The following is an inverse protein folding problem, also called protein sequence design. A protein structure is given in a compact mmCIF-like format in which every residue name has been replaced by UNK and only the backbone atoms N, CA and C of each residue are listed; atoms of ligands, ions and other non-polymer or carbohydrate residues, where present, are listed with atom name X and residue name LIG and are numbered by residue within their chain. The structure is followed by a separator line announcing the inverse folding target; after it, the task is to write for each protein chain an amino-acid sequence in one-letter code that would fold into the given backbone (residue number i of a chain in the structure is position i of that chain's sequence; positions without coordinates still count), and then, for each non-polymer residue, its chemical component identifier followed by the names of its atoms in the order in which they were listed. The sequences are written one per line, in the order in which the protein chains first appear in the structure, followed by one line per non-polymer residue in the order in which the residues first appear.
data_IF_233741258780
#
_entry.id   IF_233741258780
#
_cell.length_a   1.000
_cell.length_b   1.000
_cell.length_c   1.000
_cell.angle_alpha   90.00
_cell.angle_beta   90.00
_cell.angle_gamma   90.00
#
_symmetry.space_group_name_H-M   'P 1'
#
loop_
_entity.id
_entity.type
_entity.pdbx_description
1 polymer ?
#
# COMPACT_ATOMS: atom_id res chain seq x y z
N UNK A 1 -0.30 -26.17 26.22
CA UNK A 1 0.05 -25.81 24.79
C UNK A 1 -0.04 -26.85 24.33
N UNK A 2 -1.54 -26.35 22.83
CA UNK A 2 -1.90 -27.49 21.95
C UNK A 2 0.00 -27.55 20.75
N UNK A 3 0.37 -28.46 21.02
CA UNK A 3 1.46 -29.19 20.40
C UNK A 3 1.05 -29.24 18.26
N UNK A 4 1.66 -27.79 17.64
CA UNK A 4 1.23 -28.08 16.59
C UNK A 4 2.35 -29.03 15.40
N UNK A 5 2.01 -30.23 15.35
CA UNK A 5 2.51 -31.12 14.94
C UNK A 5 3.37 -30.09 13.59
N UNK A 6 4.14 -30.98 13.13
CA UNK A 6 5.33 -30.11 11.93
C UNK A 6 4.36 -30.19 10.64
N UNK A 7 3.69 -31.36 10.04
CA UNK A 7 2.49 -31.36 9.12
C UNK A 7 1.08 -30.57 9.41
N UNK A 8 0.55 -30.26 10.60
CA UNK A 8 -0.12 -29.14 10.85
C UNK A 8 0.18 -27.65 10.75
N UNK A 9 1.40 -27.32 10.74
CA UNK A 9 2.15 -26.48 10.51
C UNK A 9 2.13 -26.19 9.37
N UNK A 10 2.47 -27.07 8.42
CA UNK A 10 3.03 -27.18 6.59
C UNK A 10 1.28 -26.76 6.10
N UNK A 11 0.02 -27.38 6.52
CA UNK A 11 -0.80 -26.92 6.37
C UNK A 11 -1.41 -25.84 6.50
N UNK A 12 -1.35 -25.68 8.10
CA UNK A 12 -1.50 -24.26 7.81
C UNK A 12 -0.97 -23.14 7.49
N UNK A 13 0.07 -23.41 7.36
CA UNK A 13 1.30 -22.07 6.31
C UNK A 13 0.84 -22.39 4.80
N UNK A 14 0.27 -23.68 4.25
CA UNK A 14 0.23 -23.63 2.80
C UNK A 14 -0.72 -23.11 2.65
N UNK A 15 -1.92 -23.38 3.37
CA UNK A 15 -3.61 -22.54 3.49
C UNK A 15 -3.86 -21.06 3.72
N UNK A 16 -2.57 -20.44 4.49
CA UNK A 16 -2.21 -19.33 4.66
C UNK A 16 -1.47 -18.71 3.44
N UNK A 17 -0.96 -19.28 2.88
CA UNK A 17 0.01 -18.48 1.51
C UNK A 17 0.03 -20.06 0.26
N UNK A 18 -1.16 -19.44 -0.87
CA UNK A 18 -1.71 -20.31 -1.51
C UNK A 18 -0.52 -19.97 -2.62
N UNK A 19 0.30 -20.83 -3.24
CA UNK A 19 1.02 -20.97 -4.20
C UNK A 19 0.59 -19.53 -5.88
N UNK A 20 1.32 -18.71 -5.47
CA UNK A 20 1.20 -17.83 -6.43
C UNK A 20 1.91 -18.47 -7.63
N UNK A 21 1.74 -17.89 -8.84
CA UNK A 21 2.01 -18.10 -10.10
C UNK A 21 3.56 -17.11 -10.30
N UNK A 22 4.34 -17.75 -9.38
CA UNK A 22 5.99 -16.80 -9.52
C UNK A 22 6.11 -16.55 -10.64
N UNK A 23 6.41 -17.18 -11.67
CA UNK A 23 6.74 -16.96 -12.86
C UNK A 23 6.35 -15.88 -13.84
N UNK A 24 5.07 -15.39 -13.41
CA UNK A 24 4.73 -14.18 -13.94
C UNK A 24 4.30 -13.05 -13.06
N UNK A 25 4.58 -13.50 -11.61
CA UNK A 25 3.96 -11.89 -10.66
C UNK A 25 5.71 -11.71 -10.69
N UNK A 26 6.80 -12.11 -11.05
CA UNK A 26 8.18 -12.02 -10.69
C UNK A 26 8.87 -11.02 -11.65
N UNK A 27 8.41 -11.48 -12.91
CA UNK A 27 8.85 -10.51 -14.13
C UNK A 27 8.06 -9.20 -13.90
N UNK A 28 6.25 -8.90 -13.93
CA UNK A 28 5.72 -8.29 -13.19
C UNK A 28 5.99 -7.04 -12.34
N UNK A 29 6.51 -7.72 -11.24
CA UNK A 29 7.23 -6.89 -9.84
C UNK A 29 8.56 -5.79 -10.41
N UNK A 30 9.18 -6.75 -11.33
CA UNK A 30 10.13 -6.23 -11.59
C UNK A 30 10.08 -5.16 -12.30
N UNK A 31 9.14 -5.46 -13.55
CA UNK A 31 9.02 -4.40 -14.81
C UNK A 31 8.54 -2.95 -13.97
N UNK A 32 7.61 -3.24 -12.89
CA UNK A 32 7.04 -1.68 -12.42
C UNK A 32 7.89 -1.33 -10.88
N UNK A 33 8.47 -2.23 -10.41
CA UNK A 33 9.40 -1.48 -9.52
C UNK A 33 10.61 -0.83 -10.23
N UNK A 34 10.76 -1.40 -11.77
CA UNK A 34 12.06 -0.56 -12.44
C UNK A 34 11.55 0.73 -13.16
N UNK A 35 9.71 0.70 -13.04
CA UNK A 35 9.52 1.81 -14.05
C UNK A 35 9.68 3.25 -12.82
N UNK A 36 9.11 2.78 -11.71
CA UNK A 36 9.05 3.43 -10.16
C UNK A 36 10.65 4.26 -10.11
N UNK A 37 11.61 3.16 -9.96
CA UNK A 37 13.33 3.68 -10.22
C UNK A 37 13.68 4.70 -11.39
N UNK A 38 12.84 4.39 -12.14
CA UNK A 38 13.65 5.24 -13.54
C UNK A 38 12.26 6.38 -13.50
N UNK A 39 11.24 6.86 -13.15
CA UNK A 39 10.90 7.76 -12.77
C UNK A 39 11.72 8.55 -11.34
N UNK A 40 11.93 8.28 -10.43
CA UNK A 40 12.68 8.80 -9.63
C UNK A 40 14.32 9.23 -10.03
N UNK A 41 14.88 8.52 -10.73
CA UNK A 41 16.64 8.94 -11.36
C UNK A 41 15.99 10.14 -12.40
N UNK A 42 14.35 10.73 -13.55
CA UNK A 42 14.47 10.78 -14.06
C UNK A 42 13.71 12.64 -13.50
N UNK A 43 13.44 12.23 -12.44
CA UNK A 43 13.20 13.34 -11.04
C UNK A 43 14.23 14.25 -10.47
N UNK A 44 15.41 13.16 -10.26
CA UNK A 44 16.71 13.66 -9.58
C UNK A 44 17.56 14.32 -10.65
N UNK A 45 17.49 14.02 -12.18
CA UNK A 45 18.07 14.55 -13.08
C UNK A 45 17.53 16.01 -13.62
N UNK A 46 16.36 16.13 -13.04
CA UNK A 46 15.52 17.41 -13.43
C UNK A 46 15.65 18.09 -12.63
N UNK A 47 15.66 17.62 -10.79
CA UNK A 47 16.24 18.79 -9.53
C UNK A 47 18.18 19.10 -10.11
N UNK A 48 18.63 17.95 -10.17
CA UNK A 48 20.08 18.66 -11.08
C UNK A 48 20.41 19.58 -11.53
N UNK A 49 19.38 19.62 -12.98
CA UNK A 49 19.44 20.18 -13.50
C UNK A 49 19.22 21.79 -13.29
N UNK A 50 18.30 21.54 -12.60
CA UNK A 50 17.95 22.64 -11.93
C UNK A 50 19.17 23.75 -10.73
N UNK A 51 19.86 23.09 -10.47
CA UNK A 51 20.96 23.45 -9.79
C UNK A 51 20.84 22.70 -8.65
N UNK A 52 20.39 22.40 -8.20
CA UNK A 52 20.16 21.39 -6.72
C UNK A 52 21.51 20.77 -7.02
N UNK A 53 21.95 20.31 -5.29
CA UNK A 53 23.25 19.73 -4.46
C UNK A 53 22.48 18.15 -4.99
N UNK A 54 23.49 16.87 -4.98
CA UNK A 54 23.08 15.78 -5.37
C UNK A 54 22.40 15.28 -3.87
N UNK A 55 22.30 16.16 -2.48
CA UNK A 55 22.04 15.53 -1.62
C UNK A 55 20.26 16.21 -1.45
N UNK A 56 20.63 17.13 -2.09
CA UNK A 56 19.04 18.31 -1.72
C UNK A 56 18.15 17.97 -3.11
N UNK A 57 18.71 17.20 -4.07
CA UNK A 57 17.80 16.65 -5.29
C UNK A 57 17.26 15.41 -4.47
N UNK A 58 17.79 14.43 -4.33
CA UNK A 58 17.74 13.22 -3.86
C UNK A 58 16.62 13.62 -3.12
N UNK A 59 16.68 14.27 -1.35
CA UNK A 59 15.54 14.55 -0.94
C UNK A 59 13.87 15.18 -0.88
N UNK A 60 14.35 16.22 -2.59
CA UNK A 60 13.08 16.78 -3.29
C UNK A 60 12.36 15.14 -3.80
N UNK A 61 13.29 14.54 -4.79
CA UNK A 61 12.55 13.44 -5.51
C UNK A 61 11.72 12.63 -4.33
N UNK A 62 12.35 12.29 -2.81
CA UNK A 62 11.58 11.56 -2.01
C UNK A 62 10.33 11.45 -1.89
N UNK A 63 10.77 13.16 -1.16
CA UNK A 63 9.23 14.04 -0.74
C UNK A 63 8.24 14.08 -1.93
N UNK A 64 8.69 14.43 -2.84
CA UNK A 64 7.69 14.30 -4.34
C UNK A 64 7.06 13.01 -4.62
N UNK A 65 7.75 12.10 -4.66
CA UNK A 65 7.19 11.06 -4.34
C UNK A 65 6.49 10.07 -3.52
N UNK A 66 6.97 10.11 -2.34
CA UNK A 66 5.47 9.94 -1.03
C UNK A 66 4.46 10.75 -1.19
N UNK A 67 4.85 11.96 -1.70
CA UNK A 67 3.47 13.02 -1.60
C UNK A 67 2.35 12.69 -2.82
N UNK A 68 3.42 12.68 -3.88
CA UNK A 68 2.25 11.81 -5.31
C UNK A 68 1.95 10.57 -4.72
N UNK A 69 2.25 9.77 -4.05
CA UNK A 69 2.11 8.43 -3.37
C UNK A 69 0.58 8.71 -2.52
N UNK A 70 0.80 8.97 -1.48
CA UNK A 70 -0.04 9.46 -0.86
C UNK A 70 -1.53 10.61 -1.87
N UNK A 71 -1.68 10.87 -2.45
CA UNK A 71 -2.55 12.08 -3.12
C UNK A 71 -3.35 10.74 -3.70
N UNK A 72 -2.32 9.95 -4.53
CA UNK A 72 -3.06 8.92 -4.98
C UNK A 72 -3.85 7.60 -4.42
N UNK A 73 -3.22 7.48 -3.27
CA UNK A 73 -4.03 7.02 -2.04
C UNK A 73 -5.62 7.39 -1.83
N UNK A 74 -5.62 8.62 -1.33
CA UNK A 74 -6.28 9.58 -0.77
C UNK A 74 -7.28 9.42 -2.33
N UNK A 75 -7.06 9.40 -3.41
CA UNK A 75 -8.00 9.62 -5.03
C UNK A 75 -8.60 7.73 -5.16
N UNK A 76 -7.98 6.92 -4.90
CA UNK A 76 -7.85 5.44 -4.82
C UNK A 76 -7.62 5.14 -6.25
N UNK A 77 -6.58 5.75 -6.57
CA UNK A 77 -5.76 5.50 -7.95
C UNK A 77 -4.95 4.73 -7.85
N UNK A 78 -3.98 4.73 -6.40
CA UNK A 78 -3.18 3.74 -6.04
C UNK A 78 -3.54 2.54 -6.00
N UNK A 79 -5.01 2.13 -4.93
CA UNK A 79 -5.01 0.78 -4.70
C UNK A 79 -5.03 -0.28 -6.02
N UNK A 80 -5.92 0.77 -7.17
CA UNK A 80 -5.97 -0.05 -8.20
C UNK A 80 -4.83 -0.42 -8.60
N UNK A 81 -3.52 0.73 -8.87
CA UNK A 81 -2.50 0.01 -9.20
C UNK A 81 -1.62 -0.81 -8.77
N UNK A 82 -1.96 -0.79 -7.21
CA UNK A 82 -1.14 -2.18 -6.48
C UNK A 82 -1.92 -3.34 -6.74
N UNK A 83 -2.82 -2.91 -6.83
CA UNK A 83 -3.83 -4.56 -7.51
C UNK A 83 -3.35 -5.12 -8.28
N UNK A 84 -3.01 -4.20 -9.51
CA UNK A 84 -2.44 -5.40 -10.56
C UNK A 84 -1.03 -5.22 -10.72
N UNK A 85 0.27 -4.14 -9.91
CA UNK A 85 0.90 -4.09 -10.04
C UNK A 85 1.73 -5.31 -8.95
N UNK A 86 0.99 -5.49 -7.97
CA UNK A 86 1.63 -6.44 -7.08
C UNK A 86 2.78 -6.48 -6.01
N UNK A 87 3.65 -7.22 -5.67
CA UNK A 87 4.81 -6.57 -4.93
C UNK A 87 5.82 -5.80 -5.79
N UNK A 88 5.60 -5.11 -7.12
CA UNK A 88 6.52 -3.93 -7.56
C UNK A 88 5.94 -3.02 -7.22
N UNK A 89 5.12 -2.33 -6.40
CA UNK A 89 4.69 -0.98 -5.95
C UNK A 89 4.67 -0.95 -4.52
N UNK A 90 4.98 -2.49 -3.73
CA UNK A 90 5.13 -2.33 -2.53
C UNK A 90 6.70 -2.35 -2.19
N UNK A 91 7.87 -2.57 -2.66
CA UNK A 91 8.96 -2.20 -2.38
C UNK A 91 9.62 -1.11 -2.92
N UNK A 92 9.03 -0.55 -3.47
CA UNK A 92 9.25 1.14 -3.41
C UNK A 92 9.11 2.16 -2.16
N UNK A 93 9.61 3.21 -2.08
CA UNK A 93 9.48 4.21 -1.32
C UNK A 93 7.76 4.22 -0.96
N UNK A 94 6.92 4.94 -2.43
CA UNK A 94 6.01 4.57 -2.84
C UNK A 94 4.77 4.01 -2.02
N UNK A 95 5.35 2.31 -1.97
CA UNK A 95 4.72 1.51 -1.63
C UNK A 95 4.36 1.45 0.12
N UNK A 96 5.74 1.95 0.97
CA UNK A 96 5.53 2.60 2.15
C UNK A 96 4.90 3.73 2.07
N UNK A 97 4.41 4.64 1.69
CA UNK A 97 3.95 5.59 1.74
C UNK A 97 2.16 5.56 1.12
N UNK A 98 1.75 4.39 0.76
CA UNK A 98 0.74 3.60 0.31
C UNK A 98 0.66 3.30 2.00
N UNK A 99 1.12 2.17 2.22
CA UNK A 99 0.76 1.12 3.48
C UNK A 99 0.82 1.84 4.78
N UNK A 100 0.91 3.42 4.94
CA UNK A 100 0.85 4.13 6.02
C UNK A 100 -0.51 5.29 6.03
N UNK A 101 -0.72 5.30 4.63
CA UNK A 101 -1.45 6.64 4.16
C UNK A 101 -3.02 5.53 4.40
N UNK A 102 -3.17 4.39 3.67
CA UNK A 102 -4.68 3.83 3.41
C UNK A 102 -4.99 3.39 4.70
N UNK A 103 -4.14 2.89 6.33
CA UNK A 103 -4.97 2.87 7.04
C UNK A 103 -5.39 3.82 7.75
N UNK A 104 -4.58 5.21 8.03
CA UNK A 104 -5.09 6.68 7.95
C UNK A 104 -6.34 6.85 7.67
N UNK A 105 -6.80 6.52 6.12
CA UNK A 105 -7.72 7.22 5.89
C UNK A 105 -8.75 6.07 6.54
N UNK A 106 -8.89 4.82 6.15
CA UNK A 106 -9.79 3.73 6.58
C UNK A 106 -10.10 4.27 8.50
N UNK A 107 -9.30 5.04 9.28
CA UNK A 107 -9.48 5.43 10.46
C UNK A 107 -10.33 6.26 10.76
N UNK A 108 -9.97 7.20 10.22
CA UNK A 108 -11.24 8.40 9.41
C UNK A 108 -12.07 8.57 9.34
N UNK A 109 -12.36 7.06 8.31
CA UNK A 109 -13.88 7.37 7.61
C UNK A 109 -14.50 6.06 8.88
N UNK A 110 -13.98 5.20 9.71
CA UNK A 110 -14.62 4.45 10.62
C UNK A 110 -15.11 5.45 11.66
N UNK A 111 -14.22 6.52 11.86
CA UNK A 111 -14.55 7.67 13.34
C UNK A 111 -15.62 8.37 13.08
N UNK A 112 -15.93 8.41 11.85
CA UNK A 112 -16.89 9.53 10.92
C UNK A 112 -18.28 9.14 10.87
N UNK A 113 -18.35 7.61 10.77
CA UNK A 113 -19.27 6.43 11.01
C UNK A 113 -19.62 6.25 11.96
N UNK A 114 -18.98 6.20 13.26
CA UNK A 114 -19.13 5.93 14.67
C UNK A 114 -19.82 6.85 15.32
N UNK A 115 -19.36 8.22 14.64
CA UNK A 115 -20.09 9.49 15.73
C UNK A 115 -21.48 9.58 15.08
N UNK A 116 -21.21 9.05 13.93
CA UNK A 116 -22.97 9.57 13.28
C UNK A 116 -23.75 8.89 13.84
N UNK A 117 -23.86 7.04 14.23
CA UNK A 117 -24.22 5.99 14.77
C UNK A 117 -24.60 6.65 15.74
N UNK A 118 -23.44 7.33 16.90
CA UNK A 118 -23.89 7.85 18.12
C UNK A 118 -25.16 8.42 18.34
N UNK A 119 -25.30 9.25 16.89
CA UNK A 119 -26.28 10.22 16.85
C UNK A 119 -27.84 9.23 16.17
N UNK A 120 -27.60 8.21 16.00
CA UNK A 120 -28.58 7.68 15.58
C UNK A 120 -28.86 5.92 15.63
N UNK A 121 -29.34 5.72 17.00
CA UNK A 121 -29.23 4.43 17.50
C UNK A 121 -29.71 3.07 16.38
N UNK A 122 -30.69 3.35 15.71
CA UNK A 122 -31.43 2.25 15.11
C UNK A 122 -30.02 1.64 13.99
N UNK A 123 -28.96 2.33 13.15
CA UNK A 123 -28.16 2.35 12.13
C UNK A 123 -26.82 1.28 13.06
N UNK A 124 -26.58 1.46 14.44
CA UNK A 124 -25.82 0.74 14.98
C UNK A 124 -25.70 -0.70 15.22
N UNK A 125 -26.70 -1.13 15.00
CA UNK A 125 -27.10 -2.53 14.62
C UNK A 125 -26.58 -3.36 13.80
N UNK A 126 -27.44 -2.86 12.66
CA UNK A 126 -27.02 -2.94 11.00
C UNK A 126 -25.67 -2.99 10.90
N UNK A 127 -24.85 -1.87 11.16
CA UNK A 127 -23.45 -1.69 11.41
C UNK A 127 -22.75 -2.66 11.89
N UNK A 128 -22.90 -3.36 13.20
CA UNK A 128 -22.55 -4.34 13.83
C UNK A 128 -22.52 -5.55 12.97
N UNK A 129 -23.41 -5.65 12.71
CA UNK A 129 -23.65 -7.31 11.44
C UNK A 129 -22.62 -6.98 10.28
N UNK A 130 -22.29 -5.70 9.92
CA UNK A 130 -21.73 -5.30 8.60
C UNK A 130 -19.93 -5.57 8.86
N UNK A 131 -19.52 -5.33 10.08
CA UNK A 131 -18.16 -5.49 10.50
C UNK A 131 -17.81 -7.21 10.78
N UNK A 132 -18.59 -7.69 11.34
CA UNK A 132 -18.39 -8.89 11.39
C UNK A 132 -17.77 -9.97 10.67
N UNK A 133 -18.51 -9.52 9.48
CA UNK A 133 -18.23 -10.24 8.42
C UNK A 133 -17.45 -10.22 6.91
#
# INVERSE_FOLDING_TARGET
MKNITKEEYKKLAEQASPNTQSWKTIPKAFAIGGLICAIGQGLLLLYKHWGASPETASTWVSVTLIFCSVLATGLKIYDNLAKHAGAGTLVPITGFANAVASPALEFKSDECVIISLKQNPIKLGEYADLVQK
#
